data_IF_585594769276
#
_entry.id   IF_585594769276
#
_cell.length_a   1.000
_cell.length_b   1.000
_cell.length_c   1.000
_cell.angle_alpha   90.00
_cell.angle_beta   90.00
_cell.angle_gamma   90.00
#
_symmetry.space_group_name_H-M   'P 1'
#
loop_
_entity.id
_entity.type
_entity.pdbx_description
1 polymer ?
#
# COMPACT_ATOMS: atom_id res chain seq x y z
N UNK A 1 2.60 -38.98 2.43
CA UNK A 1 3.44 -38.06 2.97
C UNK A 1 3.35 -36.51 2.07
N UNK A 2 2.75 -35.26 2.36
CA UNK A 2 3.28 -34.57 1.92
C UNK A 2 4.80 -34.07 2.26
N UNK A 3 5.34 -33.69 1.31
CA UNK A 3 6.98 -33.57 1.88
C UNK A 3 6.87 -31.53 1.84
N UNK A 4 6.89 -31.33 3.33
CA UNK A 4 7.25 -29.82 3.72
C UNK A 4 8.71 -29.41 2.70
N UNK A 5 8.08 -28.46 1.88
CA UNK A 5 9.26 -27.83 1.39
C UNK A 5 9.40 -26.36 2.29
N UNK A 6 9.94 -26.56 2.91
CA UNK A 6 10.83 -25.60 4.21
C UNK A 6 11.25 -24.70 3.44
N UNK A 7 10.36 -23.42 3.18
CA UNK A 7 10.97 -22.19 2.51
C UNK A 7 12.03 -21.92 3.73
N UNK A 8 13.62 -21.99 2.95
CA UNK A 8 14.55 -21.24 3.76
C UNK A 8 14.37 -19.60 3.50
N UNK A 9 14.83 -18.65 4.32
CA UNK A 9 14.41 -17.65 4.33
C UNK A 9 15.11 -16.66 3.32
N UNK A 10 15.11 -16.25 2.36
CA UNK A 10 15.70 -15.65 1.16
C UNK A 10 16.93 -14.20 1.32
N UNK A 11 16.74 -13.98 3.02
CA UNK A 11 16.84 -13.20 4.05
C UNK A 11 18.59 -13.25 4.36
N UNK A 12 19.63 -13.90 3.77
CA UNK A 12 20.56 -14.15 4.09
C UNK A 12 21.76 -12.95 2.94
N UNK A 13 22.32 -12.07 4.01
CA UNK A 13 23.05 -10.92 3.67
C UNK A 13 23.08 -10.31 2.49
N UNK A 14 21.89 -9.97 1.62
CA UNK A 14 21.62 -9.10 0.84
C UNK A 14 21.72 -7.36 1.36
N UNK A 15 22.03 -6.69 1.31
CA UNK A 15 21.68 -5.03 1.94
C UNK A 15 20.68 -4.66 1.18
N UNK A 16 19.55 -3.79 1.50
CA UNK A 16 18.72 -2.84 1.25
C UNK A 16 19.33 -2.00 1.12
N UNK A 17 19.15 -1.29 -0.13
CA UNK A 17 19.55 -0.22 -1.02
C UNK A 17 18.23 0.68 -1.52
N UNK A 18 16.94 0.36 -1.37
CA UNK A 18 15.53 0.71 -1.74
C UNK A 18 14.51 0.11 -1.10
N UNK A 19 13.46 1.31 -0.84
CA UNK A 19 12.55 0.52 0.32
C UNK A 19 11.25 1.26 -0.82
N UNK A 20 10.66 0.68 -1.27
CA UNK A 20 9.12 1.07 -1.70
C UNK A 20 8.00 0.31 -0.51
N UNK A 21 6.98 1.64 -0.45
CA UNK A 21 5.87 1.90 0.40
C UNK A 21 4.58 1.79 -0.06
N UNK A 22 3.89 0.93 0.39
CA UNK A 22 2.31 1.43 0.18
C UNK A 22 1.83 2.76 1.03
N UNK A 23 0.48 3.26 0.98
CA UNK A 23 0.58 4.27 1.44
C UNK A 23 -0.31 4.04 2.26
N UNK A 24 -1.87 3.95 1.72
CA UNK A 24 -2.68 3.89 2.67
C UNK A 24 -2.98 2.18 3.98
N UNK A 25 -3.00 2.78 4.86
CA UNK A 25 -2.64 1.63 6.23
C UNK A 25 -1.21 0.82 6.48
N UNK A 26 -0.30 1.72 5.56
CA UNK A 26 1.26 1.49 5.90
C UNK A 26 1.91 2.66 6.42
N UNK A 27 1.87 3.83 5.38
CA UNK A 27 2.46 5.31 5.95
C UNK A 27 1.49 6.06 6.65
N UNK A 28 0.05 6.23 5.99
CA UNK A 28 -0.72 6.88 7.01
C UNK A 28 -2.05 6.11 7.07
N UNK A 29 -2.58 6.30 8.67
CA UNK A 29 -3.80 6.06 8.84
C UNK A 29 -5.01 6.49 7.92
N UNK A 30 -5.52 6.20 7.08
CA UNK A 30 -6.14 6.59 6.40
C UNK A 30 -7.53 5.45 6.49
N UNK A 31 -7.76 4.63 7.14
CA UNK A 31 -8.63 3.75 6.78
C UNK A 31 -9.86 3.41 7.13
N UNK A 32 -10.13 4.18 8.37
CA UNK A 32 -11.53 4.65 8.21
C UNK A 32 -12.46 5.89 7.27
N UNK A 33 -11.36 6.53 7.40
CA UNK A 33 -12.06 7.56 5.81
C UNK A 33 -12.22 6.62 4.93
N UNK A 34 -11.29 5.42 4.30
CA UNK A 34 -11.84 4.90 3.46
C UNK A 34 -12.98 4.15 3.61
N UNK A 35 -13.39 3.74 4.54
CA UNK A 35 -14.58 2.59 4.97
C UNK A 35 -15.82 3.61 4.70
N UNK A 36 -15.79 4.71 5.53
CA UNK A 36 -16.55 5.48 5.32
C UNK A 36 -16.96 5.77 4.11
N UNK A 37 -16.27 6.14 3.04
CA UNK A 37 -16.02 6.62 1.93
C UNK A 37 -17.13 5.74 0.66
N UNK A 38 -16.43 4.64 1.16
CA UNK A 38 -17.20 3.46 0.38
C UNK A 38 -18.44 3.49 1.13
N UNK A 39 -19.09 2.86 2.63
CA UNK A 39 -20.09 3.02 3.22
C UNK A 39 -21.19 4.16 2.89
N UNK A 40 -20.79 5.44 2.52
CA UNK A 40 -21.25 6.39 2.27
C UNK A 40 -21.58 6.11 0.70
N UNK A 41 -20.95 6.06 -0.32
CA UNK A 41 -20.84 5.63 -1.71
C UNK A 41 -22.11 4.49 -2.07
N UNK A 42 -22.07 3.00 -1.00
CA UNK A 42 -22.86 2.55 -1.23
C UNK A 42 -24.50 2.77 -0.62
N UNK A 43 -24.21 3.76 0.16
CA UNK A 43 -25.95 3.79 0.83
C UNK A 43 -26.60 5.01 -0.12
N UNK A 44 -25.54 5.71 -0.96
CA UNK A 44 -26.47 6.98 -1.81
C UNK A 44 -26.33 5.94 -2.97
N UNK A 45 -25.94 4.50 -3.77
CA UNK A 45 -26.09 4.25 -5.09
C UNK A 45 -26.85 2.95 -4.73
N UNK A 46 -27.20 2.29 -3.92
CA UNK A 46 -27.92 1.27 -3.35
C UNK A 46 -28.59 0.75 -2.07
N UNK A 47 -28.77 2.08 -1.37
CA UNK A 47 -29.08 1.51 -0.24
C UNK A 47 -28.96 0.42 0.73
N UNK A 48 -27.71 0.18 0.78
CA UNK A 48 -26.73 -0.97 1.58
C UNK A 48 -25.67 -0.28 2.34
N UNK A 49 -25.60 -1.10 3.09
CA UNK A 49 -24.02 -1.14 3.83
C UNK A 49 -23.36 -2.14 4.09
N UNK A 50 -22.18 -2.50 3.43
CA UNK A 50 -21.78 -4.06 3.10
C UNK A 50 -20.90 -3.98 4.68
N UNK A 51 -21.14 -5.46 5.07
CA UNK A 51 -20.20 -6.03 6.19
C UNK A 51 -18.95 -5.60 6.00
N UNK A 52 -18.03 -5.63 7.06
CA UNK A 52 -16.73 -5.23 7.30
C UNK A 52 -15.80 -6.20 6.67
N UNK A 53 -15.90 -6.99 6.41
CA UNK A 53 -15.41 -8.51 5.46
C UNK A 53 -15.40 -7.78 4.00
N UNK A 54 -16.21 -7.56 4.13
CA UNK A 54 -16.62 -7.03 2.52
C UNK A 54 -15.62 -6.34 1.39
N UNK A 55 -15.52 -5.33 2.71
CA UNK A 55 -14.24 -4.37 1.83
C UNK A 55 -13.50 -4.16 2.18
N UNK A 56 -12.86 -4.90 3.13
CA UNK A 56 -11.16 -5.39 3.44
C UNK A 56 -10.89 -6.28 1.88
N UNK A 57 -11.67 -7.18 1.21
CA UNK A 57 -11.03 -7.75 0.01
C UNK A 57 -11.39 -7.09 -0.86
N UNK A 58 -11.89 -5.64 -0.94
CA UNK A 58 -11.29 -4.80 -2.09
C UNK A 58 -10.19 -3.82 -1.45
N UNK A 59 -9.87 -3.64 -0.60
CA UNK A 59 -8.56 -2.81 -0.37
C UNK A 59 -7.24 -3.24 -0.84
N UNK A 60 -7.11 -1.97 -1.27
CA UNK A 60 -5.65 -1.93 -2.11
C UNK A 60 -6.24 -2.31 -3.53
N UNK A 61 -7.39 -2.63 -4.21
CA UNK A 61 -7.39 -2.72 -5.29
C UNK A 61 -8.35 -0.81 -6.16
N UNK A 62 -8.30 -0.95 -7.10
CA UNK A 62 -8.31 0.01 -8.11
C UNK A 62 -10.40 0.27 -7.86
N UNK A 63 -11.02 1.47 -7.62
CA UNK A 63 -12.61 1.43 -6.78
C UNK A 63 -13.14 1.16 -8.18
N UNK A 64 -12.78 1.22 -9.66
CA UNK A 64 -13.32 0.69 -10.32
C UNK A 64 -13.91 -0.96 -10.35
N UNK A 65 -12.90 -1.78 -9.88
CA UNK A 65 -12.77 -3.02 -9.80
C UNK A 65 -13.96 -3.45 -8.43
N UNK A 66 -13.43 -2.32 -7.31
CA UNK A 66 -14.50 -2.54 -6.17
C UNK A 66 -15.94 -2.45 -6.42
N UNK A 67 -16.35 -1.23 -7.30
CA UNK A 67 -17.56 -1.04 -7.38
C UNK A 67 -18.10 -2.19 -8.48
N UNK A 68 -17.31 -2.69 -9.62
CA UNK A 68 -17.74 -3.50 -10.71
C UNK A 68 -18.98 -4.68 -9.80
N UNK A 69 -18.52 -4.88 -8.15
CA UNK A 69 -19.05 -6.18 -8.04
C UNK A 69 -20.55 -5.59 -7.92
N UNK A 70 -20.63 -4.50 -7.77
CA UNK A 70 -22.11 -3.79 -7.47
C UNK A 70 -23.16 -3.29 -9.05
N UNK A 71 -22.06 -2.93 -9.80
CA UNK A 71 -23.11 -3.20 -11.03
C UNK A 71 -22.04 -3.71 -12.40
N UNK A 72 -23.20 -3.72 -13.33
CA UNK A 72 -22.09 -4.24 -14.74
C UNK A 72 -22.29 -2.72 -15.63
N UNK A 73 -22.76 -1.72 -15.10
CA UNK A 73 -23.17 -0.63 -15.79
C UNK A 73 -21.71 0.44 -16.06
N UNK A 74 -20.99 0.61 -16.38
CA UNK A 74 -19.82 1.78 -16.71
C UNK A 74 -19.87 2.58 -16.41
N UNK A 75 -21.18 3.71 -16.82
CA UNK A 75 -22.01 4.83 -16.24
C UNK A 75 -21.87 5.03 -14.48
N UNK A 76 -22.58 4.08 -14.45
CA UNK A 76 -22.66 3.58 -12.89
C UNK A 76 -21.56 3.61 -12.09
N UNK A 77 -20.96 2.69 -12.45
CA UNK A 77 -19.23 2.64 -11.93
C UNK A 77 -18.42 4.10 -11.98
N UNK A 78 -18.39 4.52 -12.57
CA UNK A 78 -17.94 6.00 -12.83
C UNK A 78 -19.02 6.92 -11.86
N UNK A 79 -19.99 6.86 -11.65
CA UNK A 79 -20.73 7.82 -10.90
C UNK A 79 -20.51 7.59 -9.45
N UNK A 80 -20.22 5.63 -9.12
CA UNK A 80 -20.49 5.33 -7.96
C UNK A 80 -18.65 6.01 -7.32
N UNK A 81 -18.04 6.17 -8.11
CA UNK A 81 -16.43 6.69 -8.13
C UNK A 81 -16.31 7.87 -7.73
N UNK A 82 -17.51 8.69 -8.78
CA UNK A 82 -17.37 10.22 -8.50
C UNK A 82 -17.27 10.34 -7.18
N UNK A 83 -18.80 10.01 -6.24
CA UNK A 83 -19.04 9.95 -4.94
C UNK A 83 -18.39 9.65 -4.25
N UNK A 84 -18.15 8.54 -4.33
CA UNK A 84 -16.78 8.01 -3.29
C UNK A 84 -15.12 9.29 -2.70
N UNK A 85 -15.18 9.66 -4.24
CA UNK A 85 -13.78 10.51 -4.47
C UNK A 85 -14.66 11.68 -3.80
N UNK A 86 -15.21 12.64 -3.87
CA UNK A 86 -16.15 13.23 -3.52
C UNK A 86 -15.95 13.13 -1.65
N UNK A 87 -16.96 12.78 -1.52
CA UNK A 87 -16.64 12.09 0.08
C UNK A 87 -15.52 12.37 0.54
N UNK A 88 -14.43 11.54 0.31
CA UNK A 88 -12.91 11.06 0.61
C UNK A 88 -12.36 12.22 0.65
N UNK A 89 -12.11 13.30 -0.67
CA UNK A 89 -11.67 14.78 -0.52
C UNK A 89 -12.27 15.53 0.90
N UNK A 90 -13.46 15.52 0.51
CA UNK A 90 -13.96 16.59 1.53
C UNK A 90 -13.44 16.45 2.88
N UNK A 91 -13.07 15.23 3.39
CA UNK A 91 -12.98 15.21 5.02
C UNK A 91 -11.62 14.41 5.10
N UNK A 92 -10.71 14.36 3.95
CA UNK A 92 -9.58 13.55 4.04
C UNK A 92 -8.69 14.18 5.12
N UNK A 93 -8.30 16.05 4.73
CA UNK A 93 -7.23 16.02 5.59
C UNK A 93 -7.63 16.08 7.20
N UNK A 94 -8.41 15.71 7.62
CA UNK A 94 -9.31 16.15 9.52
C UNK A 94 -9.20 14.59 9.19
N UNK A 95 -9.30 13.75 8.80
CA UNK A 95 -9.35 12.31 8.72
C UNK A 95 -8.30 11.36 8.97
N UNK A 96 -7.45 11.74 8.00
CA UNK A 96 -6.32 10.84 8.02
C UNK A 96 -4.89 11.57 8.92
N UNK A 97 -4.02 10.71 9.20
CA UNK A 97 -3.03 11.04 10.39
C UNK A 97 -2.01 10.14 10.14
N UNK A 98 -0.53 10.21 10.32
CA UNK A 98 0.74 9.31 9.93
C UNK A 98 0.71 8.21 11.53
N UNK A 99 0.60 6.87 11.03
CA UNK A 99 1.37 6.44 11.97
C UNK A 99 2.53 6.50 13.09
N UNK A 100 2.57 6.85 14.40
CA UNK A 100 3.28 7.00 15.10
C UNK A 100 4.59 6.42 14.91
N UNK A 101 5.67 7.47 14.85
CA UNK A 101 7.28 7.04 14.37
C UNK A 101 7.58 6.79 12.71
N UNK A 102 6.27 6.58 12.06
CA UNK A 102 6.56 6.51 10.56
C UNK A 102 7.40 7.61 9.76
N UNK A 103 7.48 8.87 10.14
CA UNK A 103 7.83 9.94 9.60
C UNK A 103 9.34 9.73 9.76
N UNK A 104 9.59 9.19 11.31
CA UNK A 104 11.07 10.07 11.51
C UNK A 104 12.19 8.39 11.21
N UNK A 105 11.64 7.33 10.66
CA UNK A 105 11.95 6.22 10.22
C UNK A 105 12.15 6.55 9.00
N UNK A 106 11.57 6.90 7.74
CA UNK A 106 11.18 7.47 6.64
C UNK A 106 12.63 8.25 6.81
N UNK A 107 12.58 9.31 7.80
CA UNK A 107 13.54 10.37 7.48
C UNK A 107 15.43 9.89 7.21
N UNK A 108 15.04 8.80 8.29
CA UNK A 108 16.20 8.04 8.81
C UNK A 108 16.57 7.18 7.94
N UNK A 109 15.56 6.69 6.88
CA UNK A 109 16.24 5.68 5.61
C UNK A 109 16.69 6.59 4.92
N UNK A 110 16.53 8.08 4.70
CA UNK A 110 16.48 8.62 3.45
C UNK A 110 18.11 9.22 3.91
N UNK A 111 18.07 9.72 4.96
CA UNK A 111 19.35 10.17 5.71
C UNK A 111 20.80 9.15 5.56
N UNK A 112 20.40 8.17 5.26
CA UNK A 112 21.08 6.78 4.84
C UNK A 112 21.60 6.28 3.71
N UNK A 113 20.94 7.11 2.45
CA UNK A 113 21.05 7.41 0.65
C UNK A 113 20.48 5.78 1.01
N UNK A 114 19.37 5.22 1.58
CA UNK A 114 18.03 4.42 0.53
C UNK A 114 17.34 5.49 -0.62
N UNK A 115 17.53 4.49 -1.86
CA UNK A 115 16.11 5.52 -2.49
C UNK A 115 14.69 4.46 -2.40
N UNK A 116 14.08 5.91 -1.77
CA UNK A 116 12.75 5.78 -1.16
C UNK A 116 11.41 5.72 -2.12
N UNK A 117 10.52 5.12 -2.41
CA UNK A 117 9.54 5.10 -3.55
C UNK A 117 8.04 4.77 -2.86
N UNK A 118 6.79 5.00 -3.30
CA UNK A 118 5.65 5.12 -2.78
C UNK A 118 5.05 4.49 -4.15
N UNK A 119 4.32 3.17 -3.87
CA UNK A 119 3.31 2.60 -4.67
C UNK A 119 2.29 2.45 -3.97
N UNK A 120 1.10 2.89 -4.68
CA UNK A 120 -0.71 2.78 -4.30
C UNK A 120 -1.75 2.54 -5.06
N UNK A 121 -2.52 2.45 -4.37
CA UNK A 121 -3.88 2.27 -5.46
C UNK A 121 -4.66 3.51 -5.88
N UNK A 122 -4.13 4.41 -4.61
CA UNK A 122 -4.43 6.19 -4.66
C UNK A 122 -4.04 6.78 -6.00
N UNK A 123 -4.71 7.47 -6.62
CA UNK A 123 -4.38 8.66 -7.92
C UNK A 123 -3.23 9.31 -7.18
N UNK A 124 -2.54 9.50 -8.32
CA UNK A 124 -1.11 10.44 -7.65
C UNK A 124 -1.11 11.68 -6.98
N UNK A 125 -2.23 12.60 -7.46
CA UNK A 125 -2.52 13.67 -6.47
C UNK A 125 -3.16 13.48 -5.71
N UNK A 126 -3.82 13.04 -5.10
CA UNK A 126 -4.15 12.27 -3.52
C UNK A 126 -2.93 11.55 -2.96
N UNK A 127 -2.32 10.85 -3.45
CA UNK A 127 -1.29 10.15 -2.87
C UNK A 127 -0.07 11.75 -2.52
N UNK A 128 0.46 12.76 -3.48
CA UNK A 128 0.61 13.43 -3.03
C UNK A 128 0.37 14.85 -2.05
N UNK A 129 -1.22 14.62 -2.12
CA UNK A 129 -1.86 15.56 -0.67
C UNK A 129 -1.77 14.36 0.48
N UNK A 130 -2.14 13.39 0.70
CA UNK A 130 -1.73 12.91 2.20
C UNK A 130 -0.23 12.63 1.89
N UNK A 131 0.96 12.62 1.61
CA UNK A 131 2.09 12.70 1.88
C UNK A 131 2.60 14.01 2.42
N UNK A 132 2.22 15.35 1.91
CA UNK A 132 2.33 16.87 2.35
C UNK A 132 1.39 16.60 4.04
N UNK A 133 0.53 16.59 3.55
CA UNK A 133 -0.73 16.63 5.05
C UNK A 133 0.31 15.96 6.14
N UNK A 134 0.81 14.39 5.85
CA UNK A 134 1.34 13.60 7.25
C UNK A 134 2.82 13.92 6.94
N UNK A 135 3.53 14.98 6.78
CA UNK A 135 4.62 15.26 7.20
C UNK A 135 5.98 14.69 6.36
N UNK A 136 5.38 13.80 4.79
CA UNK A 136 6.20 13.29 4.69
C UNK A 136 6.76 13.71 3.03
N UNK A 137 6.32 15.35 3.08
CA UNK A 137 7.09 16.24 2.19
C UNK A 137 8.39 15.65 1.80
N UNK A 138 8.92 15.71 0.66
CA UNK A 138 10.54 15.58 -0.04
C UNK A 138 11.35 14.34 0.66
N UNK A 139 10.56 13.24 1.13
CA UNK A 139 11.43 12.38 1.62
C UNK A 139 11.04 11.31 0.37
N UNK A 140 10.67 10.80 0.02
CA UNK A 140 10.25 10.27 -1.36
C UNK A 140 10.69 10.95 -2.59
N UNK A 141 11.62 9.59 -3.25
CA UNK A 141 12.18 9.82 -4.96
C UNK A 141 11.25 9.70 -5.92
N UNK A 142 9.95 8.90 -6.00
CA UNK A 142 9.13 8.36 -6.42
C UNK A 142 8.21 7.76 -5.71
N UNK A 143 6.73 8.67 -6.61
CA UNK A 143 5.17 8.63 -6.22
C UNK A 143 4.96 7.53 -7.25
N UNK A 144 4.65 6.14 -7.29
CA UNK A 144 3.52 5.70 -8.44
C UNK A 144 2.06 5.99 -7.34
N UNK A 145 1.33 6.29 -8.37
CA UNK A 145 -0.25 5.79 -8.47
C UNK A 145 -1.06 5.21 -8.97
N UNK A 146 -2.25 5.06 -9.27
CA UNK A 146 -3.40 4.50 -9.96
C UNK A 146 -3.53 4.95 -11.64
N UNK A 147 -2.90 6.16 -11.72
CA UNK A 147 -2.61 6.88 -12.75
C UNK A 147 -1.41 6.39 -13.44
N UNK A 148 -0.40 6.12 -12.20
CA UNK A 148 0.54 5.78 -13.22
C UNK A 148 0.93 4.77 -14.12
N UNK A 149 0.50 3.91 -14.21
CA UNK A 149 0.19 2.50 -14.76
C UNK A 149 -0.62 1.82 -15.16
N UNK A 150 -0.97 0.33 -16.14
CA UNK A 150 -2.02 0.64 -16.45
C UNK A 150 -2.60 -0.74 -15.59
N UNK A 151 -1.59 -1.87 -15.03
CA UNK A 151 -2.06 -2.71 -14.14
C UNK A 151 -1.67 -2.52 -12.74
N UNK A 152 -2.37 -3.12 -11.75
CA UNK A 152 -2.21 -2.91 -10.54
C UNK A 152 -2.00 -3.35 -9.74
N UNK A 153 -1.57 -3.58 -8.27
CA UNK A 153 -1.33 -4.67 -7.59
C UNK A 153 -2.56 -5.48 -7.19
N UNK A 154 -2.16 -6.72 -7.48
CA UNK A 154 -0.89 -7.77 -7.00
C UNK A 154 0.18 -7.72 -8.34
N UNK A 155 -0.64 -7.16 -9.30
CA UNK A 155 0.60 -7.60 -10.83
C UNK A 155 1.35 -6.59 -10.21
N UNK A 156 2.95 -7.31 -11.08
CA UNK A 156 4.13 -6.55 -10.23
C UNK A 156 4.73 -4.88 -10.79
N UNK A 157 3.63 -4.87 -12.11
CA UNK A 157 4.44 -3.01 -12.93
C UNK A 157 4.15 -2.03 -11.92
N UNK A 158 3.21 -1.83 -11.18
CA UNK A 158 3.43 -0.71 -10.20
C UNK A 158 4.45 -0.70 -9.71
N UNK A 159 5.24 -1.80 -8.78
CA UNK A 159 6.62 -1.98 -8.25
C UNK A 159 7.61 -1.78 -9.65
N UNK A 160 7.76 -2.61 -10.06
CA UNK A 160 8.80 -2.44 -11.52
C UNK A 160 8.96 -0.81 -12.01
N UNK A 161 7.78 -0.08 -12.51
CA UNK A 161 7.68 1.36 -12.21
C UNK A 161 8.64 2.09 -11.91
N UNK A 162 8.21 1.93 -9.97
CA UNK A 162 9.13 2.58 -9.40
C UNK A 162 10.45 2.52 -9.35
N UNK A 163 10.63 1.14 -9.00
CA UNK A 163 12.32 0.78 -9.42
C UNK A 163 12.98 1.20 -10.21
N UNK A 164 12.24 1.51 -11.64
CA UNK A 164 12.80 1.72 -12.81
C UNK A 164 12.98 3.19 -12.95
N UNK A 165 12.06 4.32 -12.50
CA UNK A 165 12.28 5.26 -11.95
C UNK A 165 13.34 5.72 -10.85
N UNK A 166 13.60 4.87 -10.12
CA UNK A 166 14.98 4.82 -8.54
C UNK A 166 15.96 4.86 -9.93
N UNK A 167 15.94 4.23 -11.13
CA UNK A 167 17.42 3.19 -11.43
C UNK A 167 17.85 1.91 -10.18
N UNK A 168 16.82 1.39 -9.86
CA UNK A 168 17.13 0.56 -8.86
C UNK A 168 17.13 -1.15 -9.14
N UNK A 169 17.22 -2.03 -8.43
CA UNK A 169 17.29 -3.48 -8.84
C UNK A 169 16.43 -4.14 -7.40
N UNK A 170 15.31 -4.95 -8.39
CA UNK A 170 14.49 -5.47 -7.19
C UNK A 170 15.53 -6.42 -6.51
N UNK A 171 16.77 -6.88 -6.46
CA UNK A 171 17.07 -7.77 -5.66
C UNK A 171 18.23 -7.20 -4.26
N UNK A 172 18.10 -5.70 -4.42
CA UNK A 172 18.51 -4.75 -3.65
C UNK A 172 17.43 -3.77 -2.98
N UNK A 173 15.85 -4.03 -3.29
CA UNK A 173 14.43 -3.28 -2.93
C UNK A 173 13.57 -4.16 -2.15
N UNK A 174 12.99 -3.17 -1.06
CA UNK A 174 11.84 -4.33 -0.65
C UNK A 174 10.56 -3.42 -0.85
N UNK A 175 9.59 -4.12 -0.98
CA UNK A 175 8.08 -3.48 -0.85
C UNK A 175 7.57 -3.90 0.09
N UNK A 176 6.90 -2.68 0.75
CA UNK A 176 6.66 -2.78 2.56
C UNK A 176 5.27 -2.17 2.21
N UNK A 177 4.23 -3.18 3.27
CA UNK A 177 2.41 -3.13 2.73
C UNK A 177 2.20 -3.63 3.89
N UNK A 178 0.80 -3.30 4.03
CA UNK A 178 -0.09 -3.79 4.86
C UNK A 178 -1.15 -5.04 4.50
N UNK A 179 -0.86 -5.27 2.69
CA UNK A 179 -2.00 -5.90 2.10
C UNK A 179 -1.45 -7.50 1.81
N UNK A 180 -2.49 -8.26 1.64
CA UNK A 180 -1.64 -9.23 0.67
C UNK A 180 -1.65 -9.17 -0.89
N UNK A 181 -2.07 -8.09 -1.33
CA UNK A 181 -2.12 -7.28 -2.69
C UNK A 181 0.07 -6.40 -3.41
N UNK A 182 0.27 -6.00 -2.29
CA UNK A 182 1.53 -5.17 -1.92
C UNK A 182 2.52 -6.44 -1.80
N UNK A 183 2.34 -7.30 -0.85
CA UNK A 183 2.84 -8.50 -0.99
C UNK A 183 3.29 -9.50 -2.12
N UNK A 184 2.15 -9.57 -2.66
CA UNK A 184 2.36 -10.18 -4.42
C UNK A 184 2.97 -9.36 -5.17
N UNK A 185 2.98 -8.02 -5.09
CA UNK A 185 3.06 -7.64 -6.38
C UNK A 185 4.54 -6.88 -6.26
N UNK A 186 5.29 -7.13 -4.89
CA UNK A 186 6.24 -6.73 -4.61
C UNK A 186 7.47 -8.29 -4.88
N UNK A 187 6.74 -9.44 -4.53
CA UNK A 187 7.52 -10.64 -4.88
C UNK A 187 7.26 -11.16 -6.41
N UNK A 188 6.26 -10.63 -6.85
CA UNK A 188 6.14 -11.16 -8.52
C UNK A 188 7.27 -9.90 -9.24
N UNK A 189 7.33 -8.88 -8.57
CA UNK A 189 8.58 -7.39 -9.07
C UNK A 189 9.82 -8.47 -8.71
N UNK A 190 10.24 -9.48 -8.27
CA UNK A 190 11.60 -10.13 -7.32
C UNK A 190 12.13 -9.58 -6.45
N UNK A 191 11.42 -8.24 -5.78
CA UNK A 191 11.63 -7.76 -4.20
C UNK A 191 11.68 -8.09 -3.12
N UNK A 192 12.07 -8.39 -1.94
CA UNK A 192 11.89 -8.25 -0.88
C UNK A 192 10.43 -7.86 -0.55
N UNK A 193 9.25 -8.22 0.23
CA UNK A 193 8.12 -7.88 0.64
C UNK A 193 8.97 -8.01 2.47
N UNK A 194 7.64 -7.09 2.69
CA UNK A 194 7.83 -6.68 4.50
C UNK A 194 6.63 -6.42 4.98
N UNK A 195 5.64 -7.43 5.52
CA UNK A 195 4.09 -6.92 6.13
C UNK A 195 4.57 -6.06 7.25
N UNK A 196 3.57 -5.19 7.18
CA UNK A 196 2.93 -4.27 8.91
C UNK A 196 2.06 -4.80 9.19
N UNK A 197 2.27 -4.71 10.64
CA UNK A 197 1.01 -5.43 11.51
C UNK A 197 0.05 -4.66 11.99
N UNK A 198 0.29 -3.28 11.82
CA UNK A 198 -0.70 -2.19 12.20
C UNK A 198 -1.41 -1.89 11.14
N UNK A 199 -1.82 -2.51 9.83
CA UNK A 199 -3.21 -2.21 8.79
C UNK A 199 -4.58 -3.21 9.09
N UNK A 200 -5.28 -2.61 8.52
CA UNK A 200 -6.34 -3.49 8.48
C UNK A 200 -6.15 -5.22 8.26
N UNK A 201 -5.33 -5.89 7.54
CA UNK A 201 -5.40 -7.31 7.46
C UNK A 201 -5.03 -7.72 8.18
N UNK A 202 -6.15 -9.48 8.63
CA UNK A 202 -5.22 -10.36 9.44
C UNK A 202 -4.57 -10.56 9.33
N UNK A 203 -3.61 -11.03 10.31
CA UNK A 203 -2.01 -11.30 10.60
C UNK A 203 -2.01 -12.63 9.65
N UNK A 204 -3.08 -13.43 9.90
CA UNK A 204 -2.67 -14.97 8.77
C UNK A 204 -2.99 -14.62 7.12
N UNK A 205 -3.69 -13.97 6.55
CA UNK A 205 -3.44 -13.49 5.24
C UNK A 205 -2.45 -13.32 4.91
N UNK A 206 -1.88 -11.87 5.64
CA UNK A 206 -0.05 -11.78 5.37
C UNK A 206 0.49 -12.81 5.50
N UNK A 207 0.50 -13.40 6.50
CA UNK A 207 1.58 -14.68 6.56
C UNK A 207 1.83 -16.22 5.94
N UNK A 208 -0.23 -15.81 5.28
CA UNK A 208 0.31 -16.67 4.18
C UNK A 208 0.56 -16.10 2.86
N UNK A 209 1.27 -15.06 2.66
CA UNK A 209 1.91 -14.81 1.57
C UNK A 209 3.47 -15.02 1.57
N UNK A 210 3.11 -15.30 2.79
CA UNK A 210 5.33 -15.86 3.35
C UNK A 210 6.56 -14.75 2.96
N UNK A 211 6.26 -13.53 3.75
CA UNK A 211 6.53 -11.93 3.75
C UNK A 211 8.11 -12.52 3.97
N UNK A 212 9.45 -11.83 3.79
CA UNK A 212 10.84 -12.40 4.30
C UNK A 212 10.65 -11.52 5.23
N UNK A 213 9.96 -10.35 5.75
CA UNK A 213 10.17 -9.33 6.62
C UNK A 213 8.88 -9.37 7.44
N UNK A 214 8.91 -9.12 8.91
CA UNK A 214 7.53 -8.73 9.21
C UNK A 214 7.66 -7.51 10.34
N UNK A 215 7.40 -6.48 10.49
CA UNK A 215 7.30 -5.34 11.24
C UNK A 215 6.01 -5.24 12.24
N UNK A 216 5.79 -4.98 13.48
CA UNK A 216 5.45 -5.05 14.73
C UNK A 216 4.95 -3.39 14.57
N UNK A 217 6.07 -2.57 14.01
CA UNK A 217 5.82 -0.99 14.63
C UNK A 217 6.06 -0.23 13.68
N UNK A 218 5.68 0.85 13.05
CA UNK A 218 6.64 2.08 12.24
C UNK A 218 7.95 2.19 12.66
N UNK A 219 7.89 2.16 13.75
CA UNK A 219 9.34 2.47 14.19
C UNK A 219 10.57 1.22 14.04
N UNK A 220 10.24 0.25 13.85
CA UNK A 220 11.18 -1.03 13.46
C UNK A 220 11.40 -0.91 11.80
N UNK A 221 10.85 -0.08 11.13
CA UNK A 221 11.35 0.36 9.38
C UNK A 221 12.58 0.87 9.42
N UNK A 222 12.78 1.50 9.90
CA UNK A 222 14.61 1.90 9.72
C UNK A 222 15.42 0.92 10.93
N UNK A 223 15.26 0.53 11.76
CA UNK A 223 16.35 -0.61 12.27
C UNK A 223 16.29 -1.80 11.43
N UNK A 224 15.07 -2.29 10.77
CA UNK A 224 14.99 -3.50 10.15
C UNK A 224 16.07 -3.47 9.06
N UNK A 225 16.15 -2.12 7.69
CA UNK A 225 16.65 -1.95 6.53
C UNK A 225 18.03 -0.98 7.07
N UNK A 226 18.22 -0.70 8.03
CA UNK A 226 19.38 -0.31 8.13
C UNK A 226 20.61 -1.07 8.61
N UNK A 227 20.12 -2.66 9.32
CA UNK A 227 20.66 -3.66 10.28
C UNK A 227 21.74 -4.00 8.97
N UNK A 228 23.18 -3.82 9.15
CA UNK A 228 24.42 -4.44 8.51
C UNK A 228 24.35 -5.87 8.39
#
# INVERSE_FOLDING_TARGET
>A
MPEHHEHAPRASARRIDTALFDLDGTLIDSIELIRQSYAHTLRVHRDFEPPLEFWLEGLGRPLRWQFAHFSADAAEIEAMVATYRAYNLERHDAMIRTFDGAVEAIAQLKSRGLKLGVVTSKMHAGALRGLKHCGFEGLFDVVIGADSVDEHKPHPAPVRAALAQLGASAQGAVMVGDSPHDLASGRAAGAFTAAVAWGPFPREQLLATAPDYWLETPREIAAQFLAR
#
